data_IF_820137029017
#
_entry.id   IF_820137029017
#
_cell.length_a   1.000
_cell.length_b   1.000
_cell.length_c   1.000
_cell.angle_alpha   90.00
_cell.angle_beta   90.00
_cell.angle_gamma   90.00
#
_symmetry.space_group_name_H-M   'P 1'
#
loop_
_entity.id
_entity.type
_entity.pdbx_description
1 polymer ?
#
# COMPACT_ATOMS: atom_id res chain seq x y z
N UNK A 1 26.31 0.22 6.18
CA UNK A 1 25.42 -0.17 7.46
C UNK A 1 24.31 -0.82 6.91
N UNK A 2 23.67 -1.82 7.50
CA UNK A 2 22.52 -2.93 7.49
C UNK A 2 21.11 -2.10 7.94
N UNK A 3 20.09 -2.45 7.86
CA UNK A 3 18.66 -1.86 8.24
C UNK A 3 18.66 -1.96 9.81
N UNK A 4 19.47 -3.49 10.41
CA UNK A 4 19.72 -3.95 11.60
C UNK A 4 20.09 -3.13 12.58
N UNK A 5 21.48 -2.28 11.75
CA UNK A 5 21.76 -1.16 12.89
C UNK A 5 21.02 0.03 13.15
N UNK A 6 20.34 0.09 12.53
CA UNK A 6 19.57 1.27 12.65
C UNK A 6 18.12 1.02 12.98
N UNK A 7 17.27 -0.01 13.16
CA UNK A 7 16.02 0.17 12.72
C UNK A 7 16.07 -1.77 13.52
N UNK A 8 15.14 -2.19 14.17
CA UNK A 8 14.34 -3.34 14.78
C UNK A 8 13.11 -3.72 13.43
N UNK A 9 13.47 -4.64 13.15
CA UNK A 9 12.06 -5.39 11.96
C UNK A 9 12.04 -6.55 13.18
N UNK A 10 10.51 -6.06 13.68
CA UNK A 10 9.95 -6.83 14.85
C UNK A 10 8.30 -7.90 13.71
N UNK A 11 8.71 -9.22 13.33
CA UNK A 11 7.40 -10.43 13.37
C UNK A 11 6.21 -10.03 14.75
N UNK A 12 5.04 -10.06 13.79
CA UNK A 12 3.60 -9.82 14.38
C UNK A 12 3.69 -11.41 14.98
N UNK A 13 2.28 -11.51 15.48
CA UNK A 13 1.77 -12.96 15.92
C UNK A 13 0.82 -14.01 15.34
N UNK A 14 1.36 -14.91 15.85
CA UNK A 14 0.22 -16.50 14.91
C UNK A 14 -0.97 -16.73 15.64
N UNK A 15 -1.69 -15.78 15.23
CA UNK A 15 -3.45 -15.89 15.39
C UNK A 15 -3.77 -17.14 14.82
N UNK A 16 -4.72 -17.93 15.92
CA UNK A 16 -5.23 -18.93 15.87
C UNK A 16 -6.41 -18.85 14.92
N UNK A 17 -7.22 -19.11 14.06
CA UNK A 17 -8.70 -18.67 13.32
C UNK A 17 -9.37 -19.21 14.32
N UNK A 18 -9.70 -20.44 15.13
CA UNK A 18 -10.33 -20.78 16.11
C UNK A 18 -10.21 -19.75 17.37
N UNK A 19 -9.84 -18.63 17.31
CA UNK A 19 -9.35 -17.67 18.09
C UNK A 19 -10.21 -16.36 17.89
N UNK A 20 -10.74 -16.06 16.23
CA UNK A 20 -11.27 -14.84 15.93
C UNK A 20 -12.25 -15.03 16.50
N UNK A 21 -12.83 -13.47 16.66
CA UNK A 21 -14.30 -13.06 17.27
C UNK A 21 -14.94 -12.03 16.12
N UNK A 22 -16.03 -12.01 16.11
CA UNK A 22 -16.95 -10.85 15.46
C UNK A 22 -16.29 -9.28 15.07
N UNK A 23 -16.29 -9.37 16.62
CA UNK A 23 -15.98 -8.04 17.14
C UNK A 23 -14.84 -7.97 17.92
N UNK A 24 -14.42 -7.09 18.09
CA UNK A 24 -12.97 -6.68 18.93
C UNK A 24 -12.06 -6.04 18.03
N UNK A 25 -10.88 -6.40 18.53
CA UNK A 25 -9.35 -5.75 17.63
C UNK A 25 -9.30 -6.32 15.85
N UNK A 26 -8.98 -5.48 15.16
CA UNK A 26 -8.99 -6.15 13.94
C UNK A 26 -7.26 -6.33 13.41
N UNK A 27 -7.17 -7.09 12.94
CA UNK A 27 -5.89 -7.95 12.63
C UNK A 27 -5.57 -7.04 11.27
N UNK A 28 -4.03 -6.86 11.36
CA UNK A 28 -3.41 -6.44 10.00
C UNK A 28 -2.78 -7.19 9.49
N UNK A 29 -3.67 -8.06 8.42
CA UNK A 29 -2.79 -8.56 7.53
C UNK A 29 -2.03 -8.62 6.00
N UNK A 30 -1.42 -9.18 5.26
CA UNK A 30 -0.46 -8.96 3.98
C UNK A 30 -1.13 -8.41 3.18
N UNK A 31 -2.78 -8.56 3.12
CA UNK A 31 -3.87 -7.68 2.15
C UNK A 31 -4.06 -6.18 2.49
N UNK A 32 -4.01 -5.95 3.81
CA UNK A 32 -4.22 -4.93 3.92
C UNK A 32 -3.15 -3.55 4.18
N UNK A 33 -1.77 -4.25 3.27
CA UNK A 33 -0.85 -2.98 3.02
C UNK A 33 -1.26 -3.28 1.54
N UNK A 34 -1.56 -1.78 0.83
CA UNK A 34 -1.62 -1.39 -0.23
C UNK A 34 -1.09 -0.01 -0.45
N UNK A 35 0.05 -0.37 -1.25
CA UNK A 35 1.24 0.20 -1.38
C UNK A 35 1.22 1.56 -0.99
N UNK A 36 2.20 2.21 -0.01
CA UNK A 36 1.53 3.49 0.65
C UNK A 36 1.14 3.40 2.04
N UNK A 37 0.32 2.64 1.73
CA UNK A 37 -1.25 3.33 2.97
C UNK A 37 -1.19 1.39 3.43
N UNK A 38 -1.61 1.46 4.88
CA UNK A 38 -2.06 0.04 5.97
C UNK A 38 -3.61 0.73 5.57
N UNK A 39 -4.44 0.05 5.22
CA UNK A 39 -5.78 -0.21 5.09
C UNK A 39 -6.49 -1.13 6.37
N UNK A 40 -7.15 -0.39 7.39
CA UNK A 40 -7.87 -1.61 8.69
C UNK A 40 -9.70 -2.01 7.78
N UNK A 41 -9.69 -3.37 8.13
CA UNK A 41 -11.36 -3.87 7.92
C UNK A 41 -11.22 -4.79 8.99
N UNK A 42 -12.83 -4.72 9.13
CA UNK A 42 -13.03 -5.85 10.85
C UNK A 42 -13.51 -6.80 10.14
N UNK A 43 -13.03 -7.40 9.34
CA UNK A 43 -13.35 -8.92 8.76
C UNK A 43 -13.04 -10.00 9.80
N UNK A 44 -11.44 -9.76 10.51
CA UNK A 44 -10.69 -10.84 11.35
C UNK A 44 -10.51 -9.59 12.60
N UNK A 45 -11.06 -10.17 12.95
CA UNK A 45 -10.69 -9.82 14.72
C UNK A 45 -10.69 -10.29 15.95
N UNK A 46 -9.68 -10.10 16.80
CA UNK A 46 -9.29 -11.03 18.59
C UNK A 46 -9.92 -10.30 19.27
N UNK A 47 -9.45 -11.28 20.15
CA UNK A 47 -9.97 -10.56 21.42
C UNK A 47 -9.24 -9.13 22.53
N UNK A 48 -9.99 -8.43 22.84
CA UNK A 48 -9.47 -7.04 24.04
C UNK A 48 -8.89 -7.58 24.90
N UNK A 49 -9.24 -8.63 25.41
CA UNK A 49 -8.40 -9.62 26.51
C UNK A 49 -6.75 -9.78 25.92
N UNK A 50 -6.54 -10.21 24.59
CA UNK A 50 -4.97 -10.40 24.03
C UNK A 50 -4.32 -9.01 24.06
N UNK A 51 -5.65 -7.92 23.76
CA UNK A 51 -4.97 -6.85 23.22
C UNK A 51 -4.07 -6.27 24.46
N UNK A 52 -4.93 -6.28 25.46
CA UNK A 52 -4.67 -5.88 26.80
C UNK A 52 -3.08 -6.45 27.41
N UNK A 53 -3.39 -7.91 27.58
CA UNK A 53 -1.71 -8.98 27.20
C UNK A 53 -0.75 -8.67 26.54
N UNK A 54 -1.05 -8.46 25.80
CA UNK A 54 -0.33 -8.44 24.28
C UNK A 54 0.03 -7.25 23.78
N UNK A 55 0.82 -5.82 24.63
CA UNK A 55 1.34 -4.80 24.10
C UNK A 55 2.18 -4.59 23.22
N UNK A 56 2.96 -5.97 23.21
CA UNK A 56 4.34 -5.81 21.73
C UNK A 56 3.46 -6.15 20.23
N UNK A 57 2.27 -6.45 20.04
CA UNK A 57 1.55 -6.81 18.97
C UNK A 57 0.95 -5.93 18.47
N UNK A 58 0.80 -4.62 19.23
CA UNK A 58 -0.06 -3.33 18.61
C UNK A 58 0.65 -2.75 17.65
N UNK A 59 -0.05 -2.30 17.00
CA UNK A 59 0.41 -1.07 15.52
C UNK A 59 -0.10 0.02 16.33
N UNK A 60 0.46 0.90 16.05
CA UNK A 60 0.41 2.05 16.69
C UNK A 60 0.52 2.70 14.91
N UNK A 61 -0.44 4.62 15.27
CA UNK A 61 -0.17 5.29 14.23
C UNK A 61 1.51 6.16 13.95
N UNK A 62 1.52 5.72 12.64
CA UNK A 62 3.11 5.78 11.85
C UNK A 62 3.70 4.49 12.00
N UNK A 63 3.66 3.44 12.06
CA UNK A 63 4.38 2.55 11.82
C UNK A 63 4.60 2.08 10.57
N UNK A 64 5.70 1.76 10.30
CA UNK A 64 6.04 0.89 8.84
C UNK A 64 6.02 -0.07 8.13
N UNK A 65 4.74 -0.38 8.07
CA UNK A 65 4.66 -2.25 8.02
C UNK A 65 5.30 -2.55 6.68
N UNK A 66 5.76 -3.89 6.37
CA UNK A 66 5.97 -4.92 5.06
C UNK A 66 5.51 -5.90 5.65
N UNK A 67 5.07 -6.48 3.95
CA UNK A 67 4.41 -7.46 4.15
C UNK A 67 5.63 -8.17 3.56
N UNK A 68 5.55 -9.64 4.42
CA UNK A 68 6.68 -10.53 4.60
C UNK A 68 6.20 -11.84 3.97
N UNK A 69 5.03 -12.33 3.42
CA UNK A 69 4.92 -13.31 2.31
C UNK A 69 3.49 -13.11 1.35
N UNK A 70 3.47 -14.02 0.33
CA UNK A 70 2.72 -14.20 -0.27
C UNK A 70 2.97 -13.12 -2.42
N UNK A 71 1.98 -12.78 -2.95
CA UNK A 71 2.37 -12.20 -3.75
C UNK A 71 2.29 -10.72 -3.79
N UNK A 72 1.93 -10.71 -2.54
CA UNK A 72 2.21 -9.42 -1.67
C UNK A 72 3.84 -8.63 -1.17
N UNK A 73 4.82 -9.92 -1.45
CA UNK A 73 6.08 -9.50 -0.53
C UNK A 73 6.46 -8.34 -0.46
N UNK A 74 6.86 -7.59 0.21
CA UNK A 74 7.61 -6.23 0.06
C UNK A 74 7.16 -5.38 -0.09
N UNK A 75 5.88 -5.33 -0.25
CA UNK A 75 5.06 -4.09 -0.10
C UNK A 75 5.15 -3.66 1.52
N UNK A 76 5.15 -2.23 1.09
CA UNK A 76 5.03 -1.34 2.19
C UNK A 76 4.30 -0.63 2.30
N UNK A 77 3.83 -0.28 3.70
CA UNK A 77 2.91 1.25 3.85
C UNK A 77 3.02 1.48 5.52
N UNK A 78 2.34 2.78 5.34
CA UNK A 78 2.24 3.56 6.85
C UNK A 78 0.95 3.18 7.26
N UNK A 79 0.96 2.93 8.62
CA UNK A 79 0.01 2.75 9.30
C UNK A 79 -0.92 4.02 9.89
N UNK A 80 -1.45 5.05 9.18
CA UNK A 80 -1.99 6.48 9.25
C UNK A 80 -3.24 6.53 10.50
N UNK A 81 -4.08 5.69 10.70
CA UNK A 81 -5.07 5.31 11.28
C UNK A 81 -5.08 5.35 12.56
N UNK A 82 -5.76 5.80 13.74
CA UNK A 82 -5.46 5.45 15.29
C UNK A 82 -6.34 4.75 15.93
N UNK A 83 -7.12 3.73 14.93
CA UNK A 83 -7.58 2.96 15.37
C UNK A 83 -6.64 1.87 16.15
N UNK A 84 -7.07 0.80 16.95
CA UNK A 84 -6.47 0.22 17.21
C UNK A 84 -6.06 -1.69 16.42
N UNK A 85 -5.22 -2.02 16.06
CA UNK A 85 -5.01 -3.28 15.30
C UNK A 85 -3.69 -4.05 15.90
N UNK A 86 -3.85 -5.17 15.93
CA UNK A 86 -2.88 -6.32 16.24
C UNK A 86 -2.27 -6.82 14.59
N UNK A 87 -1.11 -6.73 14.68
CA UNK A 87 0.57 -7.39 14.01
C UNK A 87 0.12 -8.41 13.99
N UNK A 88 0.01 -9.35 12.32
CA UNK A 88 -0.17 -10.54 12.22
C UNK A 88 0.90 -11.17 11.61
N UNK A 89 1.54 -12.41 12.24
CA UNK A 89 2.85 -12.50 12.02
C UNK A 89 3.45 -13.16 10.38
N UNK A 90 2.58 -12.83 9.67
CA UNK A 90 2.92 -12.47 8.17
C UNK A 90 3.18 -10.68 7.45
N UNK A 91 3.45 -9.99 9.01
CA UNK A 91 3.36 -8.60 8.14
C UNK A 91 4.75 -8.15 9.40
N UNK A 92 5.96 -7.97 9.03
CA UNK A 92 6.74 -7.04 9.82
C UNK A 92 6.05 -5.49 10.16
N UNK A 93 6.62 -4.65 11.26
CA UNK A 93 6.93 -3.40 11.68
C UNK A 93 8.32 -3.22 11.66
N UNK A 94 8.72 -2.08 10.94
CA UNK A 94 10.02 -1.89 10.84
C UNK A 94 10.12 0.01 11.92
N UNK A 95 11.07 -0.57 13.07
CA UNK A 95 11.20 0.33 14.23
C UNK A 95 12.01 0.67 13.74
N UNK A 96 11.73 1.95 13.54
CA UNK A 96 13.20 3.02 13.56
C UNK A 96 14.09 3.14 14.95
N UNK A 97 15.13 2.98 15.09
CA UNK A 97 16.13 3.93 16.11
C UNK A 97 16.45 5.70 15.78
N UNK A 98 15.50 6.42 16.87
CA UNK A 98 15.64 7.99 16.51
C UNK A 98 16.84 8.48 16.57
N UNK A 99 17.58 7.77 17.00
CA UNK A 99 19.22 8.73 17.45
C UNK A 99 19.81 8.32 15.98
N UNK A 100 19.69 7.41 14.98
CA UNK A 100 20.01 6.95 13.85
C UNK A 100 19.61 7.37 12.60
N UNK A 101 17.92 7.09 12.33
CA UNK A 101 17.43 7.19 11.26
C UNK A 101 16.26 7.95 11.68
N UNK A 102 15.57 9.04 10.40
CA UNK A 102 14.14 9.58 10.39
C UNK A 102 13.48 8.58 9.55
N UNK A 103 12.36 8.03 10.33
CA UNK A 103 11.18 7.46 10.31
C UNK A 103 10.75 7.78 8.52
N UNK A 104 11.04 8.72 8.31
CA UNK A 104 10.07 8.91 6.71
C UNK A 104 11.16 8.91 5.81
N UNK A 105 12.57 9.14 6.38
CA UNK A 105 13.78 8.58 5.14
C UNK A 105 13.62 6.76 5.44
N UNK A 106 13.80 6.35 6.11
CA UNK A 106 13.73 4.71 6.38
C UNK A 106 12.73 4.40 5.49
N UNK A 107 11.49 4.88 5.57
CA UNK A 107 10.31 5.04 4.99
C UNK A 107 10.61 4.81 3.29
N UNK A 108 11.52 6.26 3.03
CA UNK A 108 11.20 6.51 1.40
C UNK A 108 12.77 5.26 1.01
N UNK A 109 13.50 4.98 1.53
CA UNK A 109 14.63 3.88 1.58
C UNK A 109 13.79 2.45 1.05
N UNK A 110 13.04 2.05 2.50
CA UNK A 110 12.25 0.56 2.17
C UNK A 110 11.21 0.99 0.88
N UNK A 111 10.90 1.67 0.14
CA UNK A 111 10.32 2.19 -1.02
C UNK A 111 10.94 1.74 -2.05
N UNK A 112 12.18 2.46 -2.26
CA UNK A 112 12.89 2.39 -3.20
C UNK A 112 12.59 1.08 -4.07
N UNK A 113 13.34 1.40 -5.34
CA UNK A 113 13.33 0.29 -6.40
C UNK A 113 14.75 -0.68 -5.99
N UNK A 114 15.58 0.07 -5.44
CA UNK A 114 16.65 -0.87 -5.08
C UNK A 114 16.36 -1.59 -3.73
N UNK A 115 15.52 -1.60 -2.68
CA UNK A 115 14.90 -2.23 -1.63
C UNK A 115 13.79 -3.30 -2.29
N UNK A 116 13.07 -2.71 -3.18
CA UNK A 116 11.73 -4.07 -3.69
C UNK A 116 12.85 -4.69 -4.35
N UNK A 117 14.00 -4.69 -5.34
CA UNK A 117 15.07 -5.52 -6.14
C UNK A 117 15.17 -6.60 -4.92
N UNK A 118 16.02 -6.10 -4.08
CA UNK A 118 16.99 -7.03 -2.78
C UNK A 118 15.61 -7.82 -2.10
N UNK A 119 14.65 -7.24 -2.08
CA UNK A 119 13.06 -7.96 -1.47
C UNK A 119 13.18 -9.59 -2.56
N UNK A 120 13.10 -8.96 -3.74
CA UNK A 120 12.26 -9.87 -4.29
C UNK A 120 13.86 -11.58 -4.79
N UNK A 121 15.01 -10.51 -4.72
CA UNK A 121 15.83 -11.27 -4.71
C UNK A 121 16.45 -12.40 -3.52
N UNK A 122 15.77 -12.15 -2.39
CA UNK A 122 15.88 -12.83 -1.43
C UNK A 122 14.94 -13.56 -0.85
N UNK A 123 13.77 -13.11 -1.11
CA UNK A 123 12.27 -13.88 -1.05
C UNK A 123 12.34 -15.22 -1.31
N UNK A 124 12.18 -16.28 -0.68
CA UNK A 124 11.81 -17.62 -1.01
C UNK A 124 10.85 -18.31 -1.16
N UNK A 125 10.90 -19.56 -2.56
CA UNK A 125 9.65 -19.97 -2.41
C UNK A 125 8.88 -19.52 -3.51
N UNK A 126 8.62 -20.26 -4.96
CA UNK A 126 8.21 -19.99 -6.11
C UNK A 126 6.65 -19.78 -5.96
N UNK A 127 6.19 -20.66 -5.31
CA UNK A 127 4.74 -20.75 -5.17
C UNK A 127 4.08 -19.47 -4.12
N UNK A 128 5.13 -19.70 -2.70
CA UNK A 128 4.38 -18.14 -1.47
C UNK A 128 5.62 -17.84 -1.52
N UNK A 129 6.18 -16.50 -2.06
CA UNK A 129 7.75 -16.25 -1.49
C UNK A 129 7.72 -15.61 0.04
N UNK A 130 8.44 -15.50 0.64
CA UNK A 130 8.79 -15.36 2.32
C UNK A 130 9.78 -14.57 2.03
N UNK A 131 9.78 -13.01 3.03
CA UNK A 131 11.05 -13.02 3.73
C UNK A 131 10.80 -12.84 4.84
N UNK A 132 11.97 -13.09 5.74
CA UNK A 132 11.91 -13.06 7.50
C UNK A 132 12.45 -11.40 7.86
N UNK A 133 12.14 -11.49 9.05
CA UNK A 133 12.66 -9.88 9.71
C UNK A 133 14.29 -9.87 9.35
N UNK A 134 15.18 -11.00 10.08
CA UNK A 134 16.56 -10.94 9.96
C UNK A 134 16.50 -10.89 8.69
N UNK A 135 16.56 -11.31 7.31
CA UNK A 135 16.80 -10.83 6.27
C UNK A 135 17.07 -9.12 5.75
N UNK A 136 15.20 -9.01 6.31
CA UNK A 136 14.44 -7.26 5.82
C UNK A 136 16.47 -6.66 6.65
N UNK A 137 16.59 -7.23 7.90
CA UNK A 137 17.70 -6.57 9.36
C UNK A 137 19.04 -6.35 8.21
N UNK A 138 18.70 -7.47 7.34
CA UNK A 138 20.82 -7.70 6.95
C UNK A 138 20.63 -6.75 5.34
N UNK A 139 19.74 -6.19 4.74
CA UNK A 139 19.91 -5.47 3.51
C UNK A 139 20.87 -4.18 4.11
N UNK A 140 21.32 -3.81 3.16
CA UNK A 140 22.64 -2.54 3.07
C UNK A 140 21.90 -1.15 2.58
N UNK A 141 22.05 -0.41 3.44
CA UNK A 141 21.44 1.29 3.34
C UNK A 141 22.47 2.32 3.76
N UNK A 142 22.68 3.00 2.71
CA UNK A 142 23.60 4.34 3.18
C UNK A 142 22.65 5.57 3.89
N UNK A 143 23.30 5.41 5.25
CA UNK A 143 22.40 6.44 5.97
C UNK A 143 23.25 8.07 5.99
N UNK A 144 22.88 8.84 5.81
CA UNK A 144 23.66 10.22 5.88
C UNK A 144 23.40 10.96 7.36
N UNK A 145 24.04 11.93 7.80
CA UNK A 145 23.50 12.53 8.83
C UNK A 145 22.02 12.66 8.99
N UNK A 146 21.49 13.25 9.91
CA UNK A 146 20.13 13.38 10.32
C UNK A 146 19.95 14.97 9.72
N UNK A 147 20.74 15.29 9.46
CA UNK A 147 20.65 16.59 9.11
C UNK A 147 20.41 16.83 7.28
N UNK A 148 21.25 15.84 7.36
CA UNK A 148 20.91 15.69 5.37
C UNK A 148 19.77 14.33 5.13
N UNK A 149 19.38 13.53 6.06
CA UNK A 149 18.23 12.47 5.87
C UNK A 149 16.94 13.90 5.91
N UNK A 150 16.47 14.63 7.20
CA UNK A 150 15.70 15.30 7.02
C UNK A 150 15.64 16.57 5.81
N UNK A 151 16.83 17.11 4.93
CA UNK A 151 16.83 17.63 3.47
C UNK A 151 15.97 16.63 2.40
N UNK A 152 16.99 15.58 2.45
CA UNK A 152 15.99 14.29 1.42
C UNK A 152 14.68 14.16 1.42
N UNK A 153 14.14 13.82 2.74
CA UNK A 153 12.73 13.68 3.19
C UNK A 153 11.91 14.70 2.68
N UNK A 154 12.39 16.48 2.94
CA UNK A 154 11.93 17.50 2.36
C UNK A 154 11.80 17.34 1.10
N UNK A 155 12.52 16.84 0.51
CA UNK A 155 12.29 16.84 -1.01
C UNK A 155 11.27 15.81 -1.36
N UNK A 156 11.51 14.66 -1.17
CA UNK A 156 10.91 13.74 -1.50
C UNK A 156 8.93 13.81 -0.96
N UNK A 157 8.82 14.69 -0.15
CA UNK A 157 7.38 14.66 0.80
C UNK A 157 7.01 16.22 -0.45
N UNK A 158 7.60 16.68 -1.07
CA UNK A 158 7.06 17.71 -1.87
C UNK A 158 6.41 17.07 -3.33
N UNK A 159 7.72 16.15 -4.00
CA UNK A 159 7.47 15.48 -5.34
C UNK A 159 6.18 14.81 -4.81
N UNK A 160 6.09 13.96 -3.55
CA UNK A 160 5.14 13.08 -3.51
C UNK A 160 3.33 14.12 -3.25
N UNK A 161 3.53 15.54 -2.39
CA UNK A 161 2.80 16.19 -2.63
C UNK A 161 1.80 16.36 -3.87
N UNK A 162 3.26 17.01 -5.17
CA UNK A 162 2.37 16.87 -6.48
C UNK A 162 2.41 15.76 -6.89
N UNK A 163 2.82 14.99 -6.93
CA UNK A 163 1.87 13.13 -7.53
C UNK A 163 0.43 13.48 -7.55
N UNK A 164 0.84 13.39 -5.98
CA UNK A 164 -0.85 13.02 -5.51
C UNK A 164 -2.18 14.51 -6.05
N UNK A 165 -1.42 15.98 -5.69
CA UNK A 165 -2.30 16.48 -6.77
C UNK A 165 -2.39 16.38 -8.22
N UNK A 166 -1.38 15.97 -9.14
CA UNK A 166 -2.20 15.40 -10.34
C UNK A 166 -2.53 14.27 -10.25
N UNK A 167 -2.68 13.57 -9.47
CA UNK A 167 -3.93 12.10 -9.50
C UNK A 167 -4.93 12.75 -8.95
N UNK A 168 -5.33 13.55 -8.36
CA UNK A 168 -6.40 13.95 -7.73
C UNK A 168 -7.26 14.72 -9.30
N UNK A 169 -5.89 15.91 -10.25
CA UNK A 169 -6.62 16.74 -10.98
C UNK A 169 -7.02 15.73 -12.12
N UNK A 170 -6.47 14.70 -12.31
CA UNK A 170 -6.82 13.59 -13.48
C UNK A 170 -7.99 12.98 -13.32
N UNK A 171 -8.68 12.51 -12.19
CA UNK A 171 -10.04 11.86 -11.51
C UNK A 171 -10.97 13.30 -12.01
N UNK A 172 -10.57 14.65 -12.11
CA UNK A 172 -11.32 15.71 -11.69
C UNK A 172 -11.67 15.63 -13.32
N UNK A 173 -10.22 15.69 -14.21
CA UNK A 173 -10.90 15.70 -15.57
C UNK A 173 -11.64 14.45 -16.19
N UNK A 174 -11.38 12.96 -15.87
CA UNK A 174 -12.41 11.82 -16.13
C UNK A 174 -13.84 12.07 -15.57
N UNK A 175 -13.85 12.93 -15.05
CA UNK A 175 -15.94 13.80 -14.54
C UNK A 175 -16.17 14.42 -15.75
N UNK A 176 -14.79 15.77 -16.04
CA UNK A 176 -15.58 16.61 -16.72
C UNK A 176 -15.58 16.18 -18.03
N UNK A 177 -14.72 15.20 -18.61
CA UNK A 177 -15.43 14.33 -20.03
C UNK A 177 -16.72 14.12 -19.58
N UNK A 178 -17.13 12.88 -18.67
CA UNK A 178 -18.46 12.53 -19.00
C UNK A 178 -19.19 13.63 -18.82
N UNK A 179 -19.22 14.59 -17.98
CA UNK A 179 -20.41 15.64 -17.86
C UNK A 179 -20.41 16.51 -19.34
N UNK A 180 -19.24 16.47 -19.98
CA UNK A 180 -19.11 17.47 -20.97
C UNK A 180 -19.87 16.59 -22.50
N UNK A 181 -19.73 15.25 -22.48
CA UNK A 181 -20.24 14.05 -23.05
C UNK A 181 -21.81 14.26 -22.77
N UNK A 182 -22.66 14.50 -21.75
CA UNK A 182 -23.19 14.49 -21.53
C UNK A 182 -24.45 15.65 -21.94
N UNK A 183 -23.90 16.90 -21.77
CA UNK A 183 -24.13 18.27 -22.51
C UNK A 183 -24.40 18.06 -24.03
N UNK A 184 -23.43 17.86 -24.59
CA UNK A 184 -23.38 17.76 -25.55
C UNK A 184 -23.72 16.57 -26.16
N UNK A 185 -23.94 15.41 -26.02
CA UNK A 185 -25.02 14.50 -26.56
C UNK A 185 -25.89 14.07 -25.76
N UNK A 186 -26.48 14.99 -25.07
CA UNK A 186 -27.31 14.77 -23.62
C UNK A 186 -27.18 13.11 -23.24
N UNK A 187 -28.72 12.86 -22.60
CA UNK A 187 -29.04 11.95 -21.77
C UNK A 187 -29.77 10.54 -23.28
N UNK A 188 -28.70 9.54 -23.31
CA UNK A 188 -29.14 8.27 -23.95
C UNK A 188 -30.56 7.48 -23.98
N UNK A 189 -31.20 7.47 -22.81
CA UNK A 189 -31.91 6.68 -22.44
C UNK A 189 -33.72 7.42 -22.62
N UNK A 190 -33.10 8.83 -22.64
CA UNK A 190 -34.60 9.97 -22.34
C UNK A 190 -34.34 10.33 -23.69
N UNK A 191 -33.27 10.14 -24.88
CA UNK A 191 -33.02 10.94 -26.27
C UNK A 191 -33.71 12.64 -25.97
N UNK A 192 -32.28 13.23 -24.53
CA UNK A 192 -33.31 14.51 -24.20
C UNK A 192 -32.76 15.54 -25.52
N UNK A 193 -31.93 15.12 -26.29
CA UNK A 193 -31.92 16.22 -27.30
C UNK A 193 -32.28 16.14 -28.60
N UNK A 194 -33.80 15.00 -28.53
CA UNK A 194 -33.76 14.47 -30.03
C UNK A 194 -33.34 14.47 -31.16
N UNK A 195 -32.53 13.39 -31.06
CA UNK A 195 -32.13 13.08 -32.35
C UNK A 195 -32.35 11.94 -32.92
N UNK A 196 -32.29 11.92 -34.09
CA UNK A 196 -32.85 10.26 -34.71
C UNK A 196 -31.94 9.62 -34.30
N UNK A 197 -32.75 8.36 -33.94
CA UNK A 197 -32.40 7.22 -32.95
C UNK A 197 -32.26 5.80 -34.68
N UNK A 198 -30.97 5.49 -34.93
CA UNK A 198 -30.49 4.49 -35.84
C UNK A 198 -29.92 3.43 -35.28
N UNK A 199 -29.72 2.77 -35.61
CA UNK A 199 -29.42 0.99 -35.25
C UNK A 199 -27.73 1.41 -35.88
N UNK A 200 -26.83 0.76 -35.41
CA UNK A 200 -25.55 1.16 -35.48
C UNK A 200 -24.93 0.38 -37.04
N UNK A 201 -25.74 -0.30 -37.48
CA UNK A 201 -25.53 -1.13 -39.19
C UNK A 201 -26.27 0.81 -40.08
N UNK A 202 -27.02 1.28 -39.54
CA UNK A 202 -27.50 2.06 -40.53
C UNK A 202 -26.14 3.49 -40.39
N UNK A 203 -25.32 3.54 -39.50
CA UNK A 203 -23.73 4.42 -39.45
C UNK A 203 -22.81 4.10 -39.44
N UNK A 204 -22.33 3.03 -39.78
CA UNK A 204 -20.91 2.13 -39.38
C UNK A 204 -20.95 0.70 -39.86
N UNK A 205 -19.75 0.32 -40.22
CA UNK A 205 -19.78 -1.04 -41.10
C UNK A 205 -18.44 -1.54 -39.64
N UNK A 206 -18.90 -2.84 -40.04
CA UNK A 206 -18.01 -3.26 -38.48
C UNK A 206 -17.20 -4.31 -39.54
N UNK A 207 -15.98 -3.99 -39.78
CA UNK A 207 -14.85 -4.67 -40.47
C UNK A 207 -14.58 -5.83 -39.43
N UNK A 208 -14.36 -6.97 -39.62
CA UNK A 208 -14.02 -7.91 -38.62
C UNK A 208 -12.59 -8.47 -39.22
N UNK A 209 -12.25 -8.26 -40.78
CA UNK A 209 -11.31 -8.58 -41.27
C UNK A 209 -10.11 -7.93 -40.75
N UNK A 210 -9.48 -8.00 -39.51
CA UNK A 210 -8.25 -7.49 -38.75
C UNK A 210 -7.23 -8.36 -39.88
N UNK A 211 -6.41 -7.63 -40.97
CA UNK A 211 -5.45 -8.18 -41.54
C UNK A 211 -4.33 -8.43 -40.30
N UNK A 212 -3.85 -9.61 -39.90
CA UNK A 212 -2.15 -9.44 -39.08
C UNK A 212 -1.88 -9.06 -40.42
N UNK A 213 -0.71 -7.65 -40.09
CA UNK A 213 0.06 -7.73 -39.93
C UNK A 213 1.30 -7.29 -38.74
#
# INVERSE_FOLDING_TARGET
MKIGDIAKVQGGYAFKSSKFVNQGIPLIRIGNINDEKVSINNDICYSEEFWDSHPEFRVNQGSILVAMSGATVGKIGIYEARDRALLNQRVGNIIPDKNLVIKDFLYYYCTSPVFKQYIEANAFGCAQPNISAKQIEEFEINVPSLIQQKKIVDILQKLDCIINIRKEQLKYYDKLVKSQFSEMFGDLKTNSKGWQIVGFKDCADIDTNMVHD
#
